data_IF_660074947793
#
_entry.id   IF_660074947793
#
_cell.length_a   1.000
_cell.length_b   1.000
_cell.length_c   1.000
_cell.angle_alpha   90.00
_cell.angle_beta   90.00
_cell.angle_gamma   90.00
#
_symmetry.space_group_name_H-M   'P 1'
#
loop_
_entity.id
_entity.type
_entity.pdbx_description
1 polymer ?
#
# COMPACT_ATOMS: atom_id res chain seq x y z
N UNK A 1 -22.26 17.72 -66.37
CA UNK A 1 -21.48 18.24 -65.44
C UNK A 1 -22.47 18.09 -64.28
N UNK A 2 -23.04 16.86 -63.63
CA UNK A 2 -23.09 16.93 -62.08
C UNK A 2 -22.86 15.28 -61.32
N UNK A 3 -21.93 15.38 -60.78
CA UNK A 3 -21.25 14.24 -59.99
C UNK A 3 -22.26 13.59 -59.33
N UNK A 4 -22.67 12.66 -59.35
CA UNK A 4 -23.18 11.59 -57.85
C UNK A 4 -22.02 11.28 -56.97
N UNK A 5 -22.20 11.83 -56.05
CA UNK A 5 -21.24 11.18 -54.49
C UNK A 5 -21.98 10.39 -53.95
N UNK A 6 -21.53 8.64 -54.06
CA UNK A 6 -21.77 7.91 -53.47
C UNK A 6 -20.77 7.92 -52.05
N UNK A 7 -21.63 8.45 -51.12
CA UNK A 7 -21.12 8.54 -49.74
C UNK A 7 -21.23 6.80 -49.30
N UNK A 8 -19.95 6.54 -49.40
CA UNK A 8 -19.47 5.00 -48.22
C UNK A 8 -19.91 5.38 -46.93
N UNK A 9 -20.64 5.09 -46.32
CA UNK A 9 -21.33 4.69 -44.96
C UNK A 9 -20.28 3.87 -44.22
N UNK A 10 -18.91 3.86 -43.73
CA UNK A 10 -18.39 3.00 -43.19
C UNK A 10 -18.76 2.72 -42.03
N UNK A 11 -19.43 1.86 -41.42
CA UNK A 11 -20.05 1.47 -39.77
C UNK A 11 -18.79 1.09 -39.41
N UNK A 12 -18.74 1.69 -38.29
CA UNK A 12 -17.70 1.71 -37.27
C UNK A 12 -18.64 0.89 -36.44
N UNK A 13 -18.29 -0.92 -36.13
CA UNK A 13 -18.56 -1.52 -35.12
C UNK A 13 -17.73 -1.04 -34.01
N UNK A 14 -18.34 -0.27 -33.48
CA UNK A 14 -17.74 -0.04 -31.56
C UNK A 14 -17.85 -1.54 -31.03
N UNK A 15 -16.69 -2.22 -31.32
CA UNK A 15 -16.99 -3.52 -30.39
C UNK A 15 -16.40 -3.02 -28.77
N UNK A 16 -17.57 -2.93 -27.97
CA UNK A 16 -17.04 -3.28 -26.61
C UNK A 16 -16.47 -4.42 -26.05
N UNK A 17 -15.08 -4.49 -25.68
CA UNK A 17 -14.18 -5.63 -25.59
C UNK A 17 -14.16 -5.23 -23.68
N UNK A 18 -15.05 -6.17 -23.18
CA UNK A 18 -14.97 -5.97 -21.70
C UNK A 18 -13.59 -5.85 -21.56
N UNK A 19 -13.16 -5.20 -20.53
CA UNK A 19 -12.02 -5.00 -19.68
C UNK A 19 -12.14 -5.87 -18.31
N UNK A 20 -11.76 -7.06 -19.27
CA UNK A 20 -11.37 -8.41 -18.02
C UNK A 20 -9.82 -7.84 -16.95
N UNK A 21 -10.38 -6.88 -15.84
CA UNK A 21 -9.37 -6.76 -14.80
C UNK A 21 -8.89 -8.16 -14.41
N UNK A 22 -7.56 -8.34 -14.46
CA UNK A 22 -6.61 -9.54 -13.58
C UNK A 22 -7.02 -9.49 -12.22
N UNK A 23 -7.98 -10.82 -11.65
CA UNK A 23 -8.49 -10.60 -10.52
C UNK A 23 -6.59 -10.50 -9.61
N UNK A 24 -6.95 -10.05 -8.36
CA UNK A 24 -5.89 -10.03 -7.78
C UNK A 24 -4.81 -11.22 -6.73
N UNK A 25 -3.95 -11.53 -7.58
CA UNK A 25 -3.38 -12.67 -7.31
C UNK A 25 -2.38 -12.93 -6.09
N UNK A 26 -2.46 -13.30 -4.78
CA UNK A 26 -1.73 -13.37 -3.37
C UNK A 26 -0.50 -13.70 -4.18
N UNK A 27 0.98 -12.78 -3.82
CA UNK A 27 1.79 -13.36 -4.38
C UNK A 27 2.64 -14.93 -3.83
N UNK A 28 2.62 -14.42 -2.23
CA UNK A 28 2.90 -15.46 -1.17
C UNK A 28 2.44 -14.82 0.23
N UNK A 29 1.68 -15.70 1.03
CA UNK A 29 1.90 -15.33 2.84
C UNK A 29 2.82 -15.07 3.31
N UNK A 30 2.95 -13.58 4.14
CA UNK A 30 4.13 -13.78 4.40
C UNK A 30 4.13 -14.11 6.04
N UNK A 31 4.40 -15.37 6.30
CA UNK A 31 4.62 -16.41 7.48
C UNK A 31 5.31 -15.59 8.38
N UNK A 32 5.27 -15.43 9.96
CA UNK A 32 5.27 -14.66 10.62
C UNK A 32 5.03 -13.86 10.74
N UNK A 33 4.09 -12.97 10.53
CA UNK A 33 3.32 -11.67 10.64
C UNK A 33 2.06 -11.53 10.59
N UNK A 34 1.63 -10.31 11.36
CA UNK A 34 0.38 -9.88 11.96
C UNK A 34 0.08 -8.64 10.62
N UNK A 35 -1.20 -8.44 9.99
CA UNK A 35 -1.14 -7.22 9.45
C UNK A 35 -2.14 -6.16 10.49
N UNK A 36 -1.50 -4.85 10.53
CA UNK A 36 -2.24 -4.29 11.66
C UNK A 36 -2.22 -3.03 10.84
N UNK A 37 -3.17 -2.41 11.13
CA UNK A 37 -3.92 -1.14 10.61
C UNK A 37 -2.83 -0.03 11.43
N UNK A 38 -2.55 0.92 10.34
CA UNK A 38 -2.15 2.20 11.06
C UNK A 38 -3.28 2.99 11.63
N UNK A 39 -3.05 3.60 12.84
CA UNK A 39 -3.94 4.70 13.15
C UNK A 39 -3.88 6.29 12.90
N UNK A 40 -4.44 6.87 11.36
CA UNK A 40 -4.75 8.05 11.49
C UNK A 40 -5.99 8.16 11.25
N UNK A 41 -6.39 10.04 11.20
CA UNK A 41 -7.17 10.62 10.62
C UNK A 41 -7.29 10.76 9.35
N UNK A 42 -8.71 10.72 8.19
CA UNK A 42 -8.75 11.27 7.41
C UNK A 42 -7.77 12.28 6.65
N UNK A 43 -7.47 13.18 7.15
CA UNK A 43 -6.35 14.40 7.11
C UNK A 43 -5.33 13.81 6.84
N UNK A 44 -4.75 13.20 8.30
CA UNK A 44 -2.96 12.42 8.72
C UNK A 44 -2.73 11.74 7.42
N UNK A 45 -3.87 10.86 7.13
CA UNK A 45 -3.34 10.16 6.59
C UNK A 45 -3.53 10.71 4.73
N UNK A 46 -3.61 11.94 4.64
CA UNK A 46 -3.30 13.06 3.23
C UNK A 46 -2.36 13.52 3.32
N UNK A 47 -1.59 13.57 4.53
CA UNK A 47 -0.36 14.76 4.40
C UNK A 47 0.71 13.91 4.23
N UNK A 48 1.02 14.17 2.96
CA UNK A 48 2.29 13.74 2.32
C UNK A 48 3.59 14.48 2.77
N UNK A 49 3.40 15.74 3.67
CA UNK A 49 4.86 16.06 3.76
C UNK A 49 5.11 15.73 5.55
N UNK A 50 4.07 14.89 6.67
CA UNK A 50 4.16 14.12 7.90
C UNK A 50 3.75 12.79 7.32
N UNK A 51 4.28 11.92 6.61
CA UNK A 51 3.77 10.74 6.96
C UNK A 51 4.64 9.72 7.82
N UNK A 52 3.54 9.01 8.19
CA UNK A 52 4.09 7.38 9.03
C UNK A 52 5.16 7.11 8.32
N UNK A 53 6.30 6.87 8.43
CA UNK A 53 7.59 6.24 7.26
C UNK A 53 7.99 5.19 8.29
N UNK A 54 8.23 3.95 7.39
CA UNK A 54 9.13 3.06 8.16
C UNK A 54 10.57 4.21 8.32
N UNK A 55 11.77 3.04 9.41
CA UNK A 55 12.57 3.79 10.39
C UNK A 55 13.88 2.68 9.93
N UNK A 56 14.97 3.11 9.80
CA UNK A 56 16.23 2.47 9.40
C UNK A 56 16.66 1.80 11.07
N UNK A 57 16.19 2.32 12.13
CA UNK A 57 16.54 2.02 13.36
C UNK A 57 15.37 2.07 13.93
N UNK A 58 15.19 1.63 15.64
CA UNK A 58 14.14 2.21 16.59
C UNK A 58 14.29 3.36 17.20
N UNK A 59 14.53 4.71 16.53
CA UNK A 59 14.72 5.81 16.97
C UNK A 59 13.48 6.44 16.08
N UNK A 60 13.19 7.75 17.13
CA UNK A 60 12.56 9.17 16.50
C UNK A 60 13.92 10.08 15.39
N UNK A 61 15.27 9.64 15.86
CA UNK A 61 16.75 10.25 15.51
C UNK A 61 16.85 9.32 13.83
N UNK A 62 16.44 8.83 13.27
CA UNK A 62 16.75 7.39 12.68
C UNK A 62 16.21 8.17 11.37
N UNK A 63 17.21 7.71 10.12
CA UNK A 63 16.23 8.06 9.09
C UNK A 63 14.97 7.45 8.61
N UNK A 64 14.24 8.21 8.32
CA UNK A 64 12.86 7.82 7.57
C UNK A 64 13.54 6.65 5.86
N UNK A 65 12.91 5.83 5.99
CA UNK A 65 13.32 5.11 4.64
C UNK A 65 12.37 4.99 3.18
N UNK A 66 10.77 5.02 3.77
CA UNK A 66 9.76 5.09 2.66
C UNK A 66 8.72 5.19 3.72
N UNK A 67 7.11 6.04 3.11
CA UNK A 67 6.33 6.32 3.60
C UNK A 67 5.93 4.77 4.40
N UNK A 68 4.59 4.51 5.03
CA UNK A 68 3.95 3.43 5.41
C UNK A 68 2.72 3.48 4.88
N UNK A 69 1.90 2.18 4.27
CA UNK A 69 0.82 2.39 3.71
C UNK A 69 -0.25 2.34 4.88
N UNK A 70 -1.65 2.64 4.74
CA UNK A 70 -2.58 2.06 5.67
C UNK A 70 -2.35 0.95 6.90
N UNK A 71 -1.63 0.06 6.09
CA UNK A 71 -1.59 -1.61 7.12
C UNK A 71 -0.01 -1.71 6.49
N UNK A 72 0.56 -2.51 7.95
CA UNK A 72 2.01 -2.74 7.82
C UNK A 72 1.85 -4.34 8.27
N UNK A 73 2.90 -4.84 7.83
CA UNK A 73 3.34 -6.00 8.30
C UNK A 73 4.01 -6.48 9.84
N UNK A 74 3.47 -6.36 10.84
CA UNK A 74 4.14 -7.02 12.21
C UNK A 74 4.51 -8.09 11.99
N UNK A 75 6.05 -7.98 12.61
CA UNK A 75 6.72 -9.20 12.78
C UNK A 75 6.34 -10.32 14.61
N UNK A 76 5.48 -10.98 14.02
CA UNK A 76 4.85 -11.93 15.26
C UNK A 76 5.70 -11.99 16.66
N UNK A 77 7.14 -12.77 16.16
CA UNK A 77 8.06 -12.64 17.52
C UNK A 77 9.12 -11.64 17.00
N UNK A 78 8.57 -10.18 16.89
CA UNK A 78 10.06 -9.26 16.32
C UNK A 78 10.29 -8.70 17.38
N UNK A 79 11.28 -8.41 17.68
CA UNK A 79 12.10 -7.32 18.36
C UNK A 79 10.96 -5.64 18.72
N UNK A 80 11.17 -5.61 20.50
CA UNK A 80 10.22 -4.09 20.51
C UNK A 80 11.43 -3.49 21.23
N UNK A 81 11.67 -2.23 20.64
CA UNK A 81 12.70 -1.42 21.24
C UNK A 81 12.31 0.18 20.97
N UNK A 82 12.26 0.88 21.81
CA UNK A 82 12.28 2.38 21.82
C UNK A 82 10.23 2.75 21.51
N UNK A 83 9.95 2.03 21.73
CA UNK A 83 8.49 2.27 21.50
C UNK A 83 8.23 2.00 19.72
N UNK A 84 9.30 1.02 19.11
CA UNK A 84 8.98 0.56 17.41
C UNK A 84 9.07 -1.06 17.74
N UNK A 85 8.64 -1.35 16.82
CA UNK A 85 8.30 -2.72 16.51
C UNK A 85 9.00 -3.26 15.09
N UNK A 86 9.55 -4.22 15.28
CA UNK A 86 9.79 -4.54 14.04
C UNK A 86 8.78 -5.37 12.49
N UNK A 87 9.24 -4.93 11.39
CA UNK A 87 8.09 -4.92 10.15
C UNK A 87 9.20 -4.94 9.05
N UNK A 88 8.59 -4.89 7.90
CA UNK A 88 8.79 -5.00 6.20
C UNK A 88 8.46 -4.00 5.50
N UNK A 89 9.34 -3.23 5.15
CA UNK A 89 8.72 -2.25 3.85
C UNK A 89 8.53 -3.44 2.61
N UNK A 90 7.90 -2.35 1.53
CA UNK A 90 6.86 -3.10 0.43
C UNK A 90 7.91 -3.70 -0.28
N UNK A 91 9.55 -4.01 0.21
CA UNK A 91 10.80 -4.37 -0.81
C UNK A 91 10.71 -6.29 0.05
N UNK A 92 9.87 -6.01 1.13
CA UNK A 92 10.60 -7.15 2.48
C UNK A 92 11.73 -7.00 2.90
N UNK A 93 12.26 -5.95 2.98
CA UNK A 93 13.19 -5.53 3.74
C UNK A 93 13.23 -5.13 5.41
N UNK A 94 13.93 -5.72 6.43
CA UNK A 94 13.82 -5.38 7.90
C UNK A 94 13.49 -4.36 8.23
N UNK A 95 12.40 -3.02 8.42
CA UNK A 95 12.33 -2.36 9.22
C UNK A 95 11.70 -2.01 10.38
N UNK A 96 11.69 -0.72 11.20
CA UNK A 96 11.35 -0.20 11.91
C UNK A 96 9.89 0.41 11.68
N UNK A 97 8.97 0.87 12.78
CA UNK A 97 8.00 1.14 12.68
C UNK A 97 7.74 1.60 13.94
N UNK A 98 7.04 2.84 14.22
CA UNK A 98 6.79 3.42 15.66
C UNK A 98 5.31 2.54 16.34
N UNK A 99 5.37 2.24 16.69
CA UNK A 99 4.34 1.63 17.56
C UNK A 99 2.80 2.25 18.18
N UNK A 100 3.27 4.05 18.42
CA UNK A 100 2.36 4.82 18.64
C UNK A 100 1.40 5.09 17.30
N UNK A 101 1.51 4.42 16.06
CA UNK A 101 0.79 4.56 15.24
C UNK A 101 0.01 3.67 14.80
N UNK A 102 0.32 2.11 15.57
CA UNK A 102 -0.21 0.93 15.22
C UNK A 102 -1.92 0.88 16.40
N UNK A 103 -2.73 0.78 15.35
CA UNK A 103 -4.28 0.26 16.35
C UNK A 103 -4.17 -0.82 17.53
N UNK A 104 -4.59 -0.47 18.13
CA UNK A 104 -4.05 -1.44 19.50
C UNK A 104 -5.07 -3.10 19.22
N UNK A 105 -5.71 -3.10 18.79
CA UNK A 105 -6.98 -4.27 18.39
C UNK A 105 -6.66 -5.45 17.55
N UNK A 106 -5.37 -5.21 17.42
CA UNK A 106 -4.71 -6.30 16.13
C UNK A 106 -3.11 -7.20 16.77
N UNK A 107 -2.81 -6.65 17.55
CA UNK A 107 -1.85 -7.54 18.55
C UNK A 107 -2.72 -8.13 19.14
N UNK A 108 -2.57 -9.82 18.45
CA UNK A 108 -3.03 -10.89 19.40
C UNK A 108 -1.93 -11.34 20.15
N UNK A 109 -2.20 -10.59 21.44
CA UNK A 109 -1.28 -11.64 22.77
C UNK A 109 -1.39 -13.17 23.30
#
# INVERSE_FOLDING_TARGET
MRQLKFALALPVLMSCVPAMAAGLTAVKPLQGYTCIMIEETPEQSMDFKNPVSFKMEPSDSAPNVAPAGMQVAIRDQGRKSNGYVETVDFALRPRWISARYLAADHIKT
#
